data_IF_291376758372
#
_entry.id   IF_291376758372
#
_cell.length_a   1.000
_cell.length_b   1.000
_cell.length_c   1.000
_cell.angle_alpha   90.00
_cell.angle_beta   90.00
_cell.angle_gamma   90.00
#
_symmetry.space_group_name_H-M   'P 1'
#
loop_
_entity.id
_entity.type
_entity.pdbx_description
1 polymer ?
#
# COMPACT_ATOMS: atom_id res chain seq x y z
N UNK A 1 33.46 -16.78 12.10
CA UNK A 1 33.16 -17.68 12.69
C UNK A 1 31.37 -17.64 12.93
N UNK A 2 31.01 -16.85 13.95
CA UNK A 2 29.86 -16.21 14.17
C UNK A 2 28.68 -15.95 13.50
N UNK A 3 29.18 -14.88 12.12
CA UNK A 3 28.47 -14.78 11.21
C UNK A 3 27.91 -15.43 10.28
N UNK A 4 29.18 -17.09 10.01
CA UNK A 4 28.80 -17.95 8.74
C UNK A 4 27.62 -18.89 9.32
N UNK A 5 27.67 -19.27 10.67
CA UNK A 5 26.94 -20.17 11.11
C UNK A 5 25.13 -19.57 10.85
N UNK A 6 25.08 -18.15 11.42
CA UNK A 6 24.00 -17.26 10.96
C UNK A 6 23.33 -17.27 9.71
N UNK A 7 24.06 -16.99 9.15
CA UNK A 7 24.11 -17.08 7.47
C UNK A 7 23.49 -18.45 6.84
N UNK A 8 24.00 -19.49 7.26
CA UNK A 8 24.17 -21.25 6.86
C UNK A 8 22.42 -21.52 7.48
N UNK A 9 22.42 -21.00 8.90
CA UNK A 9 20.89 -21.09 9.71
C UNK A 9 19.92 -20.21 8.91
N UNK A 10 20.46 -18.95 8.18
CA UNK A 10 18.95 -18.54 7.12
C UNK A 10 19.09 -19.09 6.11
N UNK A 11 19.93 -19.53 5.52
CA UNK A 11 20.23 -20.18 4.09
C UNK A 11 19.56 -21.52 3.82
N UNK A 12 19.39 -22.41 5.41
CA UNK A 12 18.35 -23.18 4.96
C UNK A 12 17.00 -23.41 4.69
N UNK A 13 16.83 -24.31 3.76
CA UNK A 13 15.35 -23.92 3.10
C UNK A 13 14.27 -23.32 3.95
N UNK A 14 14.20 -24.12 4.70
CA UNK A 14 13.06 -24.02 5.98
C UNK A 14 12.72 -22.61 6.47
N UNK A 15 13.59 -22.34 6.99
CA UNK A 15 14.07 -20.82 7.38
C UNK A 15 13.91 -19.70 6.14
N UNK A 16 14.23 -19.91 4.92
CA UNK A 16 14.01 -19.04 3.80
C UNK A 16 12.80 -18.67 3.55
N UNK A 17 11.97 -20.23 3.36
CA UNK A 17 10.46 -19.90 3.24
C UNK A 17 9.65 -19.43 4.64
N UNK A 18 9.51 -19.70 5.90
CA UNK A 18 9.25 -18.43 6.51
C UNK A 18 9.63 -17.09 6.17
N UNK A 19 11.01 -16.39 6.89
CA UNK A 19 11.09 -15.57 6.52
C UNK A 19 10.56 -14.71 5.25
N UNK A 20 10.60 -15.32 3.92
CA UNK A 20 9.84 -15.15 2.71
C UNK A 20 7.79 -14.98 3.06
N UNK A 21 7.43 -16.10 3.85
CA UNK A 21 5.91 -16.08 4.28
C UNK A 21 6.04 -14.64 5.29
N UNK A 22 6.58 -14.47 6.31
CA UNK A 22 6.80 -13.33 6.96
C UNK A 22 6.36 -11.81 5.85
N UNK A 23 8.03 -11.95 5.49
CA UNK A 23 8.10 -10.56 4.13
C UNK A 23 6.88 -10.56 3.67
N UNK A 24 6.53 -11.02 3.02
CA UNK A 24 4.92 -10.94 2.43
C UNK A 24 3.49 -10.69 2.46
N UNK A 25 3.64 -11.86 4.07
CA UNK A 25 2.12 -11.03 4.77
C UNK A 25 2.53 -9.94 5.00
N UNK A 26 3.55 -9.49 6.22
CA UNK A 26 3.97 -8.12 6.79
C UNK A 26 3.43 -7.07 6.00
N UNK A 27 4.11 -7.27 4.68
CA UNK A 27 4.24 -5.98 4.19
C UNK A 27 2.66 -5.74 3.42
N UNK A 28 2.57 -6.62 2.54
CA UNK A 28 0.93 -6.75 2.12
C UNK A 28 0.13 -6.30 3.38
N UNK A 29 -0.01 -6.63 4.48
CA UNK A 29 -0.66 -6.46 5.22
C UNK A 29 -0.72 -4.66 6.30
N UNK A 30 0.78 -4.39 6.17
CA UNK A 30 0.80 -3.19 6.57
C UNK A 30 0.52 -2.01 5.23
N UNK A 31 0.85 -2.92 4.07
CA UNK A 31 -0.07 -1.82 2.57
C UNK A 31 -1.71 -1.58 2.72
N UNK A 32 -1.70 -2.71 2.80
CA UNK A 32 -3.52 -2.79 2.41
C UNK A 32 -4.06 -1.96 4.25
N UNK A 33 -3.66 -2.35 5.28
CA UNK A 33 -4.09 -1.87 6.33
C UNK A 33 -4.09 -0.34 6.11
N UNK A 34 -3.16 0.02 6.16
CA UNK A 34 -2.93 1.31 5.53
C UNK A 34 -3.14 1.93 4.85
N UNK A 35 -3.65 1.56 3.53
CA UNK A 35 -4.74 1.70 2.64
C UNK A 35 -6.05 2.24 3.16
N UNK A 36 -6.35 0.83 4.03
CA UNK A 36 -7.78 0.99 4.36
C UNK A 36 -8.05 1.57 5.18
N UNK A 37 -6.98 1.88 6.62
CA UNK A 37 -7.73 3.07 7.43
C UNK A 37 -7.54 4.47 6.55
N UNK A 38 -6.22 4.68 5.25
CA UNK A 38 -6.92 6.47 5.20
C UNK A 38 -8.57 6.04 4.54
N UNK A 39 -8.79 5.34 3.52
CA UNK A 39 -9.94 5.35 3.03
C UNK A 39 -11.21 5.49 4.09
N UNK A 40 -11.21 4.53 5.11
CA UNK A 40 -12.03 4.38 6.17
C UNK A 40 -12.10 5.60 7.38
N UNK A 41 -11.28 5.92 7.70
CA UNK A 41 -11.21 6.78 8.76
C UNK A 41 -10.79 7.70 8.47
N UNK A 42 -9.59 8.35 7.73
CA UNK A 42 -8.84 9.49 7.47
C UNK A 42 -9.88 10.39 6.33
N UNK A 43 -9.94 9.79 5.55
CA UNK A 43 -10.87 10.53 4.62
C UNK A 43 -12.17 11.31 4.65
N UNK A 44 -12.83 9.86 5.63
CA UNK A 44 -14.40 10.58 6.21
C UNK A 44 -14.46 11.75 6.80
N UNK A 45 -12.99 11.71 7.81
CA UNK A 45 -13.17 12.83 8.92
C UNK A 45 -12.29 14.44 8.03
N UNK A 46 -11.12 14.23 6.87
CA UNK A 46 -10.66 15.05 6.34
C UNK A 46 -12.02 16.24 5.21
N UNK A 47 -13.11 15.51 5.66
CA UNK A 47 -14.43 16.04 4.68
C UNK A 47 -15.54 16.72 6.17
N UNK A 48 -15.06 16.36 7.02
CA UNK A 48 -15.42 17.72 8.06
C UNK A 48 -14.75 18.92 8.08
N UNK A 49 -13.89 19.42 7.65
CA UNK A 49 -12.85 20.52 7.97
C UNK A 49 -12.98 21.23 6.35
N UNK A 50 -13.09 22.24 6.89
CA UNK A 50 -13.04 23.00 5.47
C UNK A 50 -11.83 22.77 4.04
N UNK A 51 -12.27 22.79 3.02
CA UNK A 51 -11.02 22.42 1.67
C UNK A 51 -9.71 22.78 1.91
N UNK A 52 -9.37 23.72 2.46
CA UNK A 52 -7.52 24.90 2.97
C UNK A 52 -7.61 23.60 3.70
N UNK A 53 -7.83 23.57 4.69
CA UNK A 53 -7.53 22.33 5.81
C UNK A 53 -7.32 20.90 5.49
N UNK A 54 -8.37 20.30 4.68
CA UNK A 54 -8.49 19.01 4.50
C UNK A 54 -7.20 18.99 3.30
N UNK A 55 -6.66 19.73 2.34
CA UNK A 55 -6.07 19.92 1.74
C UNK A 55 -4.34 19.63 1.66
N UNK A 56 -4.22 20.75 2.99
CA UNK A 56 -3.18 20.62 3.50
C UNK A 56 -2.70 19.38 4.16
N UNK A 57 -3.49 18.85 5.77
CA UNK A 57 -3.50 17.70 5.67
C UNK A 57 -3.38 16.31 4.95
N UNK A 58 -4.23 16.21 3.60
CA UNK A 58 -4.29 15.12 2.78
C UNK A 58 -2.61 15.62 1.96
N UNK A 59 -1.70 16.56 2.14
CA UNK A 59 -0.54 16.73 1.35
C UNK A 59 0.33 16.67 1.89
N UNK A 60 0.30 16.43 3.20
CA UNK A 60 1.08 16.03 4.20
C UNK A 60 1.35 14.89 4.60
N UNK A 61 -0.06 13.93 4.16
CA UNK A 61 -0.17 12.79 4.37
C UNK A 61 0.68 11.61 3.35
N UNK A 62 0.16 12.52 2.39
CA UNK A 62 0.58 11.68 1.26
C UNK A 62 2.51 12.10 0.80
N UNK A 63 3.14 13.23 1.35
CA UNK A 63 4.68 13.11 0.94
C UNK A 63 5.13 12.18 2.01
N UNK A 64 4.50 11.82 3.44
CA UNK A 64 5.41 10.94 3.83
C UNK A 64 4.92 9.55 3.99
N UNK A 65 3.34 9.66 3.37
CA UNK A 65 3.50 7.26 2.81
C UNK A 65 4.22 7.30 2.00
N UNK A 66 4.43 8.22 0.95
CA UNK A 66 4.51 7.73 -0.44
C UNK A 66 5.84 6.53 -0.31
N UNK A 67 6.82 7.22 0.12
CA UNK A 67 7.94 5.92 0.43
C UNK A 67 8.08 5.05 1.14
N UNK A 68 6.88 4.97 2.28
CA UNK A 68 6.70 3.46 3.01
C UNK A 68 6.01 2.47 2.35
N UNK A 69 4.90 3.16 1.79
CA UNK A 69 4.50 2.23 0.35
C UNK A 69 5.17 1.73 -0.54
N UNK A 70 5.52 2.59 -0.83
CA UNK A 70 6.73 1.87 -2.18
C UNK A 70 7.65 0.82 -1.86
N UNK A 71 8.30 0.80 -0.66
CA UNK A 71 8.94 -0.41 0.02
C UNK A 71 8.36 -1.35 0.47
N UNK A 72 7.23 -1.04 0.80
CA UNK A 72 5.70 -2.11 1.28
C UNK A 72 5.44 -2.75 -0.41
N UNK A 73 5.01 -2.06 -1.27
CA UNK A 73 4.93 -2.61 -2.57
C UNK A 73 5.88 -3.41 -3.04
N UNK A 74 6.93 -2.68 -2.84
CA UNK A 74 8.72 -4.00 -3.35
C UNK A 74 8.66 -5.28 -2.90
N UNK A 75 9.05 -4.86 -1.11
CA UNK A 75 9.05 -6.00 -0.68
C UNK A 75 7.79 -7.29 -0.73
N UNK A 76 6.50 -6.99 -0.69
CA UNK A 76 5.35 -7.69 -1.44
C UNK A 76 5.32 -8.49 -2.61
N UNK A 77 5.83 -7.97 -3.33
CA UNK A 77 6.23 -8.36 -4.99
C UNK A 77 7.43 -9.29 -4.69
N UNK A 78 8.41 -8.66 -4.28
CA UNK A 78 9.56 -9.66 -4.11
C UNK A 78 9.72 -10.95 -3.39
N UNK A 79 9.13 -10.41 -1.98
CA UNK A 79 8.53 -11.73 -1.32
C UNK A 79 7.58 -12.98 -1.73
N UNK A 80 6.35 -12.56 -2.40
CA UNK A 80 5.62 -13.34 -3.11
C UNK A 80 6.20 -14.11 -4.28
N UNK A 81 6.91 -13.30 -5.01
CA UNK A 81 7.52 -13.66 -6.23
C UNK A 81 8.56 -14.84 -5.84
N UNK A 82 9.48 -14.72 -4.72
CA UNK A 82 10.58 -15.30 -4.20
C UNK A 82 9.88 -16.67 -3.71
N UNK A 83 9.03 -16.88 -3.02
CA UNK A 83 7.57 -18.01 -2.36
C UNK A 83 7.38 -18.63 -4.10
N UNK A 84 6.73 -18.13 -4.85
CA UNK A 84 6.16 -18.65 -5.87
C UNK A 84 7.58 -19.12 -6.42
N UNK A 85 8.77 -19.03 -6.77
CA UNK A 85 9.87 -19.37 -7.28
C UNK A 85 10.13 -20.63 -6.74
N UNK A 86 10.54 -20.59 -5.07
CA UNK A 86 10.38 -21.52 -4.30
C UNK A 86 9.35 -22.90 -3.92
N UNK A 87 8.01 -22.87 -4.06
CA UNK A 87 7.17 -23.47 -3.95
C UNK A 87 6.10 -24.12 -5.13
N UNK A 88 6.20 -23.39 -5.87
CA UNK A 88 5.26 -22.93 -7.34
C UNK A 88 3.82 -22.94 -6.62
N UNK A 89 3.57 -22.23 -5.53
CA UNK A 89 1.87 -22.34 -5.43
C UNK A 89 2.15 -21.10 -6.25
N UNK A 90 0.78 -21.18 -7.25
CA UNK A 90 -0.03 -19.78 -8.02
C UNK A 90 -0.09 -19.22 -7.71
N UNK A 91 -0.76 -19.27 -6.11
CA UNK A 91 -1.09 -17.97 -5.31
C UNK A 91 -0.26 -17.14 -4.72
N UNK A 92 0.71 -17.23 -4.89
CA UNK A 92 2.21 -16.41 -4.56
C UNK A 92 2.51 -15.61 -5.93
N UNK A 93 1.96 -16.27 -6.76
CA UNK A 93 2.44 -15.54 -8.33
C UNK A 93 1.06 -14.68 -8.32
N UNK A 94 0.32 -14.70 -7.92
CA UNK A 94 -1.41 -13.76 -8.15
C UNK A 94 -0.90 -12.67 -7.07
N UNK A 95 -0.58 -13.23 -5.86
CA UNK A 95 -0.57 -12.47 -4.70
C UNK A 95 0.55 -11.33 -5.39
N UNK A 96 1.81 -11.46 -5.74
CA UNK A 96 2.92 -10.70 -6.52
C UNK A 96 2.04 -9.86 -7.60
N UNK A 97 1.94 -10.41 -8.71
CA UNK A 97 0.99 -9.80 -9.91
C UNK A 97 -0.18 -8.72 -9.30
N UNK A 98 -0.47 -8.92 -8.02
CA UNK A 98 -1.73 -8.14 -7.54
C UNK A 98 -1.59 -7.16 -7.00
N UNK A 99 -0.33 -7.08 -6.21
CA UNK A 99 0.40 -5.73 -5.77
C UNK A 99 1.01 -5.21 -6.64
N UNK A 100 1.91 -6.05 -7.34
CA UNK A 100 2.36 -5.00 -8.53
C UNK A 100 1.59 -4.26 -9.34
N UNK A 101 0.51 -5.03 -9.56
CA UNK A 101 -0.69 -3.76 -10.20
C UNK A 101 -1.14 -2.52 -9.70
N UNK A 102 -1.25 -2.35 -8.41
CA UNK A 102 -1.18 -1.28 -7.66
C UNK A 102 -0.08 -0.18 -8.42
N UNK A 103 0.94 -0.33 -8.93
CA UNK A 103 2.01 0.25 -9.77
C UNK A 103 0.97 1.51 -10.82
N UNK A 104 0.88 0.56 -12.01
CA UNK A 104 -0.03 1.07 -13.17
C UNK A 104 -1.18 1.87 -13.03
N UNK A 105 -1.91 0.86 -11.83
CA UNK A 105 -3.23 1.86 -11.54
C UNK A 105 -2.95 2.62 -10.88
N UNK A 106 -1.72 3.06 -9.78
CA UNK A 106 -1.78 4.65 -9.17
C UNK A 106 -1.49 5.55 -10.06
N UNK A 107 -0.68 5.10 -11.43
CA UNK A 107 -0.48 6.17 -12.16
C UNK A 107 -1.23 6.57 -13.46
N UNK A 108 -2.76 5.73 -13.55
CA UNK A 108 -3.39 6.17 -14.21
C UNK A 108 -4.64 6.81 -13.22
N UNK A 109 -4.78 6.19 -12.50
CA UNK A 109 -6.34 6.38 -11.86
C UNK A 109 -5.54 7.45 -10.50
N UNK A 110 -4.90 7.65 -10.04
CA UNK A 110 -4.57 8.13 -8.66
C UNK A 110 -3.43 9.66 -8.88
N UNK A 111 -2.48 9.27 -9.54
CA UNK A 111 -1.22 10.12 -10.09
C UNK A 111 -2.16 11.71 -10.72
N UNK A 112 -3.11 11.39 -11.34
CA UNK A 112 -3.71 12.99 -12.48
C UNK A 112 -4.15 13.47 -11.41
N UNK A 113 -5.08 13.13 -10.41
CA UNK A 113 -6.04 13.62 -8.97
C UNK A 113 -5.00 14.12 -8.49
N UNK A 114 -4.00 13.67 -7.81
CA UNK A 114 -3.25 13.97 -6.94
C UNK A 114 -2.43 15.01 -7.30
N UNK A 115 -1.67 15.07 -8.48
CA UNK A 115 -1.19 16.19 -8.98
C UNK A 115 -1.64 17.58 -9.36
N UNK A 116 -3.35 17.40 -9.16
CA UNK A 116 -4.09 18.49 -9.72
C UNK A 116 -4.29 19.05 -8.02
N UNK A 117 -4.79 18.28 -7.28
CA UNK A 117 -4.87 18.67 -5.84
C UNK A 117 -3.22 19.68 -5.27
N UNK A 118 -2.35 18.42 -5.20
CA UNK A 118 -0.74 19.70 -5.16
C UNK A 118 -0.45 20.86 -5.68
N UNK A 119 -0.81 20.75 -6.86
CA UNK A 119 -0.71 22.00 -7.88
C UNK A 119 -1.65 23.40 -7.52
N UNK A 120 -2.86 23.02 -7.00
CA UNK A 120 -3.85 23.69 -5.63
C UNK A 120 -3.18 24.12 -4.67
N UNK A 121 -2.84 23.33 -3.82
CA UNK A 121 -1.94 23.71 -2.61
C UNK A 121 -1.02 24.90 -2.88
N UNK A 122 0.10 24.25 -3.81
CA UNK A 122 1.19 24.59 -4.65
C UNK A 122 1.13 26.28 -4.45
N UNK A 123 0.02 26.56 -5.41
CA UNK A 123 -0.61 27.82 -5.75
C UNK A 123 -1.49 29.00 -4.83
N UNK A 124 -1.67 28.36 -3.58
CA UNK A 124 -2.62 28.53 -2.55
C UNK A 124 -2.06 28.78 -1.23
N UNK A 125 -0.68 29.10 -1.40
CA UNK A 125 0.48 29.22 -0.43
C UNK A 125 1.08 30.42 -0.57
N UNK A 126 0.62 31.59 0.13
CA UNK A 126 1.69 32.95 -0.08
C UNK A 126 2.45 32.97 0.96
N UNK A 127 3.74 33.50 0.79
CA UNK A 127 5.13 33.50 1.44
C UNK A 127 4.78 32.71 2.17
N UNK A 128 4.77 31.72 2.41
CA UNK A 128 4.69 30.09 3.22
C UNK A 128 3.78 29.93 4.38
N UNK A 129 3.38 31.22 4.05
CA UNK A 129 1.57 30.75 5.00
C UNK A 129 0.26 30.43 4.08
N UNK A 130 -0.39 29.29 4.53
CA UNK A 130 -1.74 28.68 4.28
C UNK A 130 -2.73 29.49 4.04
N UNK A 131 -2.56 30.95 3.57
CA UNK A 131 -3.56 32.33 3.06
C UNK A 131 -4.91 31.29 2.86
N UNK A 132 -6.03 31.80 3.18
CA UNK A 132 -7.18 31.21 3.32
C UNK A 132 -7.09 31.28 1.42
N UNK A 133 -8.16 30.64 1.02
CA UNK A 133 -8.73 30.01 -0.41
C UNK A 133 -9.31 31.25 -1.22
N UNK A 134 -9.42 32.62 -0.20
CA UNK A 134 -10.27 33.54 -0.91
C UNK A 134 -10.07 34.16 -2.32
N UNK A 135 -9.08 34.04 -2.74
CA UNK A 135 -8.56 34.94 -3.77
C UNK A 135 -8.15 33.71 -4.86
N UNK A 136 -8.35 32.94 -4.86
CA UNK A 136 -8.61 31.55 -5.57
C UNK A 136 -9.04 31.62 -6.97
N UNK A 137 -8.13 31.03 -7.66
CA UNK A 137 -8.84 30.46 -9.47
C UNK A 137 -9.81 29.09 -8.75
N UNK A 138 -9.85 28.39 -8.08
CA UNK A 138 -10.61 27.46 -7.70
C UNK A 138 -11.30 27.90 -6.48
N UNK A 139 -12.67 27.24 -6.25
CA UNK A 139 -13.52 27.13 -5.17
C UNK A 139 -13.65 26.13 -4.26
N UNK A 140 -13.88 26.15 -3.15
CA UNK A 140 -14.43 25.16 -2.25
C UNK A 140 -14.91 23.48 -2.33
N UNK A 141 -15.61 23.80 -3.11
CA UNK A 141 -16.61 22.54 -4.04
C UNK A 141 -15.38 22.18 -5.13
N UNK A 142 -14.50 22.66 -5.96
CA UNK A 142 -14.01 22.23 -6.67
C UNK A 142 -12.75 20.85 -6.31
N UNK A 143 -12.14 21.53 -4.79
CA UNK A 143 -11.05 20.98 -4.35
C UNK A 143 -12.17 19.60 -3.52
N UNK A 144 -13.24 19.19 -2.65
CA UNK A 144 -13.96 18.27 -2.60
C UNK A 144 -14.41 17.64 -3.05
N UNK A 145 -14.79 17.97 -4.82
CA UNK A 145 -14.56 17.22 -5.84
C UNK A 145 -13.57 16.20 -6.23
N UNK A 146 -12.28 17.14 -6.12
CA UNK A 146 -10.73 16.07 -6.44
C UNK A 146 -10.84 15.50 -5.22
N UNK A 147 -11.10 15.50 -4.17
CA UNK A 147 -10.07 14.84 -2.80
C UNK A 147 -11.68 13.67 -3.13
N UNK A 148 -12.43 13.88 -3.37
CA UNK A 148 -13.38 12.62 -3.27
C UNK A 148 -13.19 11.68 -4.36
N UNK A 149 -13.40 12.11 -5.93
CA UNK A 149 -12.54 11.52 -6.79
C UNK A 149 -11.14 10.62 -6.34
N UNK A 150 -9.99 11.34 -6.14
CA UNK A 150 -8.70 10.60 -5.44
C UNK A 150 -9.26 9.53 -4.51
N UNK A 151 -9.91 10.00 -3.65
CA UNK A 151 -10.67 8.94 -2.33
C UNK A 151 -11.36 7.76 -2.98
N UNK A 152 -12.11 7.83 -3.84
CA UNK A 152 -12.51 6.98 -4.89
C UNK A 152 -11.69 5.90 -5.68
N UNK A 153 -10.74 6.53 -6.27
CA UNK A 153 -9.29 5.80 -6.50
C UNK A 153 -8.40 5.25 -5.64
N UNK A 154 -8.19 5.62 -4.84
CA UNK A 154 -7.74 4.91 -3.60
C UNK A 154 -8.42 3.81 -2.81
N UNK A 155 -10.02 4.03 -2.52
CA UNK A 155 -10.29 3.18 -2.57
C UNK A 155 -9.69 1.60 -3.40
N UNK A 156 -10.12 2.00 -4.66
CA UNK A 156 -10.25 0.72 -5.66
C UNK A 156 -8.54 0.52 -5.56
N UNK A 157 -7.39 1.16 -4.94
CA UNK A 157 -6.26 0.62 -4.49
C UNK A 157 -6.10 -0.54 -3.65
N UNK A 158 -6.91 -0.12 -2.80
CA UNK A 158 -7.25 -0.57 -1.31
C UNK A 158 -7.63 -2.03 -1.64
N UNK A 159 -8.87 -2.18 -2.56
CA UNK A 159 -9.01 -3.52 -2.79
C UNK A 159 -8.22 -4.03 -3.30
N UNK A 160 -7.71 -3.85 -4.60
CA UNK A 160 -6.03 -4.41 -4.84
C UNK A 160 -4.91 -4.99 -3.95
N UNK A 161 -4.82 -4.07 -2.82
CA UNK A 161 -4.06 -4.40 -1.61
C UNK A 161 -4.49 -5.77 -0.63
N UNK A 162 -5.88 -5.75 -0.79
CA UNK A 162 -6.66 -6.62 0.40
C UNK A 162 -6.49 -7.91 -0.70
N UNK A 163 -6.63 -7.84 -1.78
CA UNK A 163 -6.67 -8.81 -2.86
C UNK A 163 -5.57 -9.20 -2.89
N UNK A 164 -4.29 -8.80 -3.04
CA UNK A 164 -2.90 -9.79 -2.55
C UNK A 164 -2.75 -10.08 -1.40
N UNK A 165 -3.19 -9.54 0.34
CA UNK A 165 -3.11 -9.82 1.07
C UNK A 165 -3.64 -11.61 1.17
N UNK A 166 -5.30 -10.89 0.56
CA UNK A 166 -5.90 -12.43 0.94
C UNK A 166 -5.67 -13.75 0.22
N UNK A 167 -5.00 -13.42 -1.28
CA UNK A 167 -4.53 -14.13 -2.00
C UNK A 167 -2.97 -15.15 -1.25
N UNK A 168 -2.20 -14.29 -0.91
CA UNK A 168 -1.14 -14.36 -0.17
C UNK A 168 -1.24 -15.07 0.76
N UNK A 169 -2.41 -14.99 1.76
CA UNK A 169 -2.25 -15.67 2.70
C UNK A 169 -3.02 -16.88 2.54
N UNK A 170 -3.80 -17.16 1.94
CA UNK A 170 -4.19 -18.15 1.63
C UNK A 170 -3.68 -19.22 0.77
N UNK A 171 -2.30 -18.88 -0.10
CA UNK A 171 -0.86 -19.58 -0.33
C UNK A 171 -0.20 -20.04 0.66
N UNK A 172 -0.19 -19.30 1.87
CA UNK A 172 0.55 -19.53 3.21
C UNK A 172 -0.36 -20.74 4.00
N UNK A 173 -1.70 -20.30 4.02
CA UNK A 173 -2.56 -21.28 4.93
C UNK A 173 -2.74 -22.86 3.94
N UNK A 174 -2.48 -22.95 2.42
CA UNK A 174 -2.49 -24.29 1.54
C UNK A 174 -1.56 -24.59 1.65
N UNK A 175 -0.45 -24.15 1.65
CA UNK A 175 0.63 -25.06 1.48
C UNK A 175 1.20 -25.69 3.16
N UNK A 176 1.03 -26.89 3.52
CA UNK A 176 1.29 -28.11 4.19
C UNK A 176 1.52 -27.54 6.02
N UNK A 177 0.32 -26.67 6.25
CA UNK A 177 0.50 -26.70 7.67
C UNK A 177 -1.09 -27.88 7.72
N UNK A 178 -1.57 -28.50 7.01
CA UNK A 178 -2.45 -29.86 7.50
C UNK A 178 -1.37 -31.01 6.91
N UNK A 179 -0.68 -30.83 6.43
CA UNK A 179 0.28 -32.27 6.04
C UNK A 179 1.41 -32.41 7.09
N UNK A 180 1.72 -31.27 7.94
CA UNK A 180 2.93 -31.94 8.59
C UNK A 180 2.07 -32.32 9.59
N UNK A 181 0.54 -32.81 10.16
CA UNK A 181 0.29 -33.37 11.16
C UNK A 181 -0.46 -35.27 10.94
N UNK A 182 -0.43 -35.14 9.42
CA UNK A 182 -1.07 -36.32 9.33
C UNK A 182 -0.63 -37.37 8.61
N UNK A 183 1.03 -37.03 8.36
CA UNK A 183 1.51 -38.03 7.46
C UNK A 183 3.37 -38.66 8.81
N UNK A 184 3.40 -38.12 9.93
CA UNK A 184 4.00 -38.78 10.71
C UNK A 184 3.43 -40.05 11.95
N UNK A 185 2.97 -40.97 11.46
CA UNK A 185 2.26 -42.08 11.59
C UNK A 185 2.42 -43.52 11.03
#
# INVERSE_FOLDING_TARGET
MAIDFQFQALANSDNTLVAGKVIAVASLGLFAGSALSFSAVIMPSLRKFSSASSLAIWTEAQNSSKYLEWGLIAAGVAGSAGLYYKTKNISYLYGAVSIASVIPYSFIALYPTAKKLLAIRQNNTVGGKSDSMKDNKYNDSDVEALLSRWSLFHFGRTILGLGALFVTLYGVVSEDGVRFILFNN
#
